data_IF_363323424211
#
_entry.id   IF_363323424211
#
_cell.length_a   1.000
_cell.length_b   1.000
_cell.length_c   1.000
_cell.angle_alpha   90.00
_cell.angle_beta   90.00
_cell.angle_gamma   90.00
#
_symmetry.space_group_name_H-M   'P 1'
#
loop_
_entity.id
_entity.type
_entity.pdbx_description
1 polymer ?
#
# COMPACT_ATOMS: atom_id res chain seq x y z
N UNK A 1 37.20 -3.91 41.97
CA UNK A 1 35.96 -2.89 41.04
C UNK A 1 35.72 -4.32 39.40
N UNK A 2 36.75 -5.20 39.28
CA UNK A 2 36.53 -5.79 38.13
C UNK A 2 35.22 -7.19 38.77
N UNK A 3 35.01 -7.85 39.73
CA UNK A 3 34.65 -8.77 40.30
C UNK A 3 33.35 -8.47 40.28
N UNK A 4 32.56 -7.39 41.10
CA UNK A 4 30.93 -7.56 40.36
C UNK A 4 30.65 -7.34 39.47
N UNK A 5 31.12 -6.84 38.32
CA UNK A 5 30.97 -6.58 37.07
C UNK A 5 31.03 -8.35 36.59
N UNK A 6 32.11 -9.36 37.04
CA UNK A 6 32.05 -10.98 36.31
C UNK A 6 30.58 -11.50 37.01
N UNK A 7 30.23 -11.22 38.30
CA UNK A 7 29.46 -11.75 39.00
C UNK A 7 27.99 -11.53 38.55
N UNK A 8 27.70 -9.88 37.88
CA UNK A 8 26.17 -9.45 37.23
C UNK A 8 26.09 -9.81 35.60
N UNK A 9 27.03 -10.70 34.78
CA UNK A 9 27.16 -10.94 33.99
C UNK A 9 26.84 -12.47 33.89
N UNK A 10 27.17 -12.84 35.32
CA UNK A 10 26.63 -14.84 35.05
C UNK A 10 25.12 -14.61 35.64
N UNK A 11 24.77 -13.81 36.75
CA UNK A 11 23.06 -13.96 37.07
C UNK A 11 22.40 -13.65 35.61
N UNK A 12 22.81 -12.48 35.05
CA UNK A 12 21.90 -12.13 33.96
C UNK A 12 21.92 -13.39 32.84
N UNK A 13 23.14 -13.92 32.44
CA UNK A 13 22.76 -15.22 31.61
C UNK A 13 21.84 -16.05 31.74
N UNK A 14 21.87 -16.64 33.08
CA UNK A 14 21.37 -17.91 33.89
C UNK A 14 19.86 -17.48 34.02
N UNK A 15 19.54 -16.04 33.76
CA UNK A 15 18.03 -15.28 34.08
C UNK A 15 17.85 -15.79 32.03
N UNK A 16 18.00 -15.47 30.96
CA UNK A 16 18.28 -15.54 29.52
C UNK A 16 18.42 -17.06 29.24
N UNK A 17 19.51 -17.40 29.68
CA UNK A 17 19.54 -19.18 29.76
C UNK A 17 17.89 -19.89 29.81
N UNK A 18 16.86 -19.31 30.99
CA UNK A 18 15.88 -19.95 31.78
C UNK A 18 14.73 -19.52 31.01
N UNK A 19 14.97 -18.46 30.03
CA UNK A 19 13.59 -17.49 29.50
C UNK A 19 13.61 -17.14 28.12
N UNK A 20 15.04 -17.22 27.54
CA UNK A 20 14.83 -17.35 26.31
C UNK A 20 14.22 -18.25 25.62
N UNK A 21 14.00 -19.54 25.85
CA UNK A 21 13.07 -20.46 24.97
C UNK A 21 11.76 -19.84 25.08
N UNK A 22 10.81 -19.27 25.96
CA UNK A 22 9.91 -18.61 26.13
C UNK A 22 9.82 -17.46 25.14
N UNK A 23 10.64 -17.07 25.53
CA UNK A 23 10.60 -15.52 24.80
C UNK A 23 10.68 -15.71 23.11
N UNK A 24 11.32 -16.66 22.56
CA UNK A 24 11.48 -17.53 21.66
C UNK A 24 10.41 -18.11 20.79
N UNK A 25 9.40 -18.59 21.55
CA UNK A 25 8.22 -19.34 21.09
C UNK A 25 7.07 -18.18 20.60
N UNK A 26 7.08 -17.14 21.97
CA UNK A 26 5.63 -16.22 21.91
C UNK A 26 6.11 -15.11 20.82
N UNK A 27 7.05 -15.04 20.34
CA UNK A 27 7.08 -14.29 18.82
C UNK A 27 6.23 -15.02 17.92
N UNK A 28 7.00 -16.66 17.58
CA UNK A 28 6.29 -16.97 16.34
C UNK A 28 4.56 -17.27 16.68
N UNK A 29 4.01 -16.77 17.16
CA UNK A 29 2.13 -16.81 17.55
C UNK A 29 2.20 -15.98 16.52
N UNK A 30 2.54 -14.43 16.51
CA UNK A 30 2.05 -12.92 16.40
C UNK A 30 2.47 -13.11 14.87
N UNK A 31 4.13 -13.85 14.24
CA UNK A 31 4.34 -13.92 12.74
C UNK A 31 3.22 -14.78 11.75
N UNK A 32 2.02 -15.78 12.31
CA UNK A 32 1.28 -15.88 11.53
C UNK A 32 -0.14 -15.80 11.04
N UNK A 33 0.31 -14.09 11.06
CA UNK A 33 -1.30 -13.59 10.37
C UNK A 33 -0.69 -12.51 9.43
N UNK A 34 0.57 -12.34 9.61
CA UNK A 34 1.48 -11.69 8.24
C UNK A 34 1.55 -12.65 7.12
N UNK A 35 1.01 -12.86 6.53
CA UNK A 35 1.25 -13.78 4.78
C UNK A 35 2.34 -12.46 4.24
N UNK A 36 3.43 -12.49 4.22
CA UNK A 36 4.04 -11.41 3.22
C UNK A 36 3.77 -11.89 1.56
N UNK A 37 2.47 -11.03 1.48
CA UNK A 37 2.07 -10.60 0.23
C UNK A 37 3.62 -9.93 -0.45
N UNK A 38 3.98 -10.92 -1.63
CA UNK A 38 4.66 -10.85 -2.68
C UNK A 38 4.00 -10.17 -3.78
N UNK A 39 3.72 -8.86 -3.32
CA UNK A 39 2.64 -8.03 -4.62
C UNK A 39 4.05 -7.42 -5.53
N UNK A 40 4.37 -8.24 -6.70
CA UNK A 40 5.00 -7.99 -8.01
C UNK A 40 3.57 -8.08 -8.84
N UNK A 41 2.76 -7.49 -8.62
CA UNK A 41 1.55 -7.56 -9.62
C UNK A 41 1.92 -7.39 -11.02
N UNK A 42 1.77 -8.14 -11.95
CA UNK A 42 2.29 -8.47 -13.18
C UNK A 42 1.18 -7.80 -13.79
N UNK A 43 1.58 -6.60 -14.73
CA UNK A 43 0.90 -6.16 -15.99
C UNK A 43 -0.10 -7.14 -16.79
N UNK A 44 -0.91 -7.95 -16.18
CA UNK A 44 -1.81 -8.65 -17.39
C UNK A 44 -3.38 -8.14 -17.01
N UNK A 45 -4.15 -8.25 -18.17
CA UNK A 45 -5.64 -7.90 -18.26
C UNK A 45 -5.78 -7.06 -19.48
N UNK A 46 -7.06 -7.00 -20.02
CA UNK A 46 -7.53 -5.86 -20.73
C UNK A 46 -7.60 -4.89 -20.09
N UNK A 47 -7.40 -3.96 -20.74
CA UNK A 47 -7.49 -2.21 -20.48
C UNK A 47 -8.76 -2.09 -20.37
N UNK A 48 -9.89 -1.74 -19.60
CA UNK A 48 -10.79 -1.47 -19.49
C UNK A 48 -11.58 0.08 -19.60
N UNK A 49 -10.53 0.66 -18.79
CA UNK A 49 -10.77 2.85 -18.84
C UNK A 49 -9.40 3.17 -17.69
N UNK A 50 -9.59 4.30 -17.43
CA UNK A 50 -8.79 4.99 -16.53
C UNK A 50 -9.87 5.32 -15.52
N UNK A 51 -8.75 5.35 -13.57
CA UNK A 51 -9.26 6.06 -12.47
C UNK A 51 -8.23 6.89 -12.28
N UNK A 52 -9.36 8.19 -12.22
CA UNK A 52 -8.54 9.31 -11.68
C UNK A 52 -8.92 9.81 -10.25
N UNK A 53 -7.94 9.66 -9.33
CA UNK A 53 -8.31 10.10 -8.27
C UNK A 53 -7.96 11.39 -7.67
N UNK A 54 -8.71 12.22 -6.76
CA UNK A 54 -8.16 13.58 -5.96
C UNK A 54 -7.87 13.25 -4.82
N UNK A 55 -6.76 13.66 -3.98
CA UNK A 55 -7.16 13.89 -2.55
C UNK A 55 -7.78 14.72 -2.09
N UNK A 56 -8.48 14.45 -1.22
CA UNK A 56 -8.59 15.89 -0.22
C UNK A 56 -8.22 16.47 1.21
N UNK A 57 -7.82 18.06 0.84
CA UNK A 57 -7.02 18.70 1.82
C UNK A 57 -7.95 18.36 3.15
N UNK A 58 -6.83 18.44 4.09
CA UNK A 58 -6.90 18.26 5.22
C UNK A 58 -7.46 17.04 5.79
N UNK A 59 -7.42 15.71 5.02
CA UNK A 59 -7.57 14.51 5.70
C UNK A 59 -6.50 13.79 5.55
N UNK A 60 -5.67 14.56 5.21
CA UNK A 60 -4.53 13.37 5.53
C UNK A 60 -3.96 13.24 7.32
N UNK A 61 -3.71 11.73 7.43
CA UNK A 61 -3.33 11.41 8.98
C UNK A 61 -1.86 10.75 8.21
N UNK A 62 -0.97 11.04 9.52
CA UNK A 62 0.14 10.42 9.44
C UNK A 62 0.51 9.89 11.01
N UNK A 63 0.79 8.71 11.05
CA UNK A 63 1.16 7.75 12.41
C UNK A 63 2.27 7.09 12.19
N UNK A 64 3.65 7.42 12.02
CA UNK A 64 4.90 7.21 12.58
C UNK A 64 4.81 6.48 11.15
N UNK A 65 4.75 4.99 10.85
CA UNK A 65 5.25 4.95 8.86
C UNK A 65 3.82 4.44 8.28
N UNK A 66 2.84 5.01 9.07
CA UNK A 66 1.46 5.06 8.35
C UNK A 66 1.04 6.08 7.92
N UNK A 67 0.29 6.46 6.57
CA UNK A 67 0.11 7.64 6.16
C UNK A 67 -1.75 6.86 5.28
N UNK A 68 -2.18 7.64 5.67
CA UNK A 68 -3.41 8.41 4.86
C UNK A 68 -4.16 8.95 4.33
N UNK A 69 -4.55 9.10 3.08
CA UNK A 69 -6.11 10.26 2.94
C UNK A 69 -7.41 9.98 2.30
N UNK A 70 -7.95 11.21 2.61
CA UNK A 70 -9.56 10.53 1.48
C UNK A 70 -9.32 11.31 0.23
N UNK A 71 -9.66 10.31 -0.70
CA UNK A 71 -9.96 10.77 -1.80
C UNK A 71 -11.26 10.44 -2.65
N UNK A 72 -11.39 11.25 -4.03
CA UNK A 72 -12.51 11.00 -5.07
C UNK A 72 -12.12 11.11 -5.68
N UNK A 73 -12.35 9.58 -6.81
CA UNK A 73 -11.95 9.27 -8.07
C UNK A 73 -13.03 8.91 -8.67
N UNK A 74 -13.15 9.42 -10.32
CA UNK A 74 -13.26 8.74 -11.34
C UNK A 74 -13.31 7.78 -12.51
N UNK A 75 -13.76 6.96 -12.80
CA UNK A 75 -13.50 5.74 -13.37
C UNK A 75 -14.62 6.08 -14.57
N UNK A 76 -13.36 6.32 -15.91
CA UNK A 76 -14.10 6.68 -17.22
C UNK A 76 -13.39 5.34 -18.22
N UNK A 77 -14.66 5.00 -18.86
CA UNK A 77 -14.50 3.76 -19.54
C UNK A 77 -15.03 4.49 -21.00
N UNK A 78 -15.35 3.86 -22.44
CA UNK A 78 -15.62 4.63 -23.67
C UNK A 78 -17.41 4.39 -23.33
N UNK A 79 -17.68 3.81 -22.34
CA UNK A 79 -19.43 3.11 -22.14
C UNK A 79 -19.97 4.15 -21.10
N UNK A 80 -18.88 5.09 -20.38
CA UNK A 80 -19.52 6.22 -19.07
C UNK A 80 -18.64 6.13 -18.16
N UNK A 81 -18.92 7.28 -17.01
CA UNK A 81 -18.37 7.47 -16.07
C UNK A 81 -18.97 6.87 -14.68
N UNK A 82 -18.52 6.82 -14.02
CA UNK A 82 -18.55 5.82 -12.60
C UNK A 82 -17.64 6.70 -11.42
N UNK A 83 -18.31 7.25 -10.14
CA UNK A 83 -18.14 8.04 -9.31
C UNK A 83 -17.76 6.88 -8.06
N UNK A 84 -16.22 7.25 -7.35
CA UNK A 84 -15.97 6.17 -6.20
C UNK A 84 -15.49 7.09 -5.13
N UNK A 85 -15.43 7.32 -3.85
CA UNK A 85 -14.66 7.80 -2.58
C UNK A 85 -14.53 6.85 -2.04
N UNK A 86 -12.85 6.97 -0.93
CA UNK A 86 -12.55 5.74 -0.25
C UNK A 86 -10.85 6.70 -0.25
N UNK A 87 -10.13 5.56 0.48
CA UNK A 87 -8.83 6.08 1.13
C UNK A 87 -7.70 5.03 0.38
N UNK A 88 -6.37 6.33 0.55
CA UNK A 88 -5.31 5.65 -0.01
C UNK A 88 -4.30 5.73 1.18
N UNK A 89 -3.66 4.77 1.30
CA UNK A 89 -2.47 4.60 2.61
C UNK A 89 -1.31 3.94 2.04
N UNK A 90 -0.76 4.32 2.86
CA UNK A 90 1.00 4.11 2.48
C UNK A 90 1.83 3.45 3.74
N UNK A 91 1.92 2.63 4.19
CA UNK A 91 3.04 2.03 5.03
C UNK A 91 4.05 1.69 4.76
N UNK A 92 5.30 2.63 5.64
CA UNK A 92 6.79 1.81 5.25
C UNK A 92 7.58 3.50 5.51
N UNK A 93 8.40 3.46 4.90
CA UNK A 93 9.45 5.14 5.16
C UNK A 93 9.08 5.74 4.01
N UNK A 94 8.36 6.86 4.05
CA UNK A 94 7.38 7.77 3.04
C UNK A 94 8.28 9.14 3.84
N UNK A 95 9.19 9.30 2.60
CA UNK A 95 9.98 10.97 3.16
C UNK A 95 9.97 11.86 2.12
N UNK A 96 8.69 11.53 0.86
CA UNK A 96 8.17 12.97 0.08
C UNK A 96 7.04 13.69 0.71
N UNK A 97 7.87 14.80 0.03
CA UNK A 97 6.96 16.03 0.38
C UNK A 97 6.15 16.47 -1.02
N UNK A 98 4.77 15.90 -0.80
CA UNK A 98 3.55 15.41 -1.80
C UNK A 98 2.58 16.77 -1.17
N UNK A 99 2.45 17.31 -2.12
CA UNK A 99 1.35 18.55 -2.52
C UNK A 99 0.26 18.14 -3.35
N UNK A 100 -1.28 18.55 -2.81
CA UNK A 100 -2.25 17.81 -3.48
C UNK A 100 -2.14 17.13 -4.63
N UNK A 101 -2.43 15.76 -4.61
CA UNK A 101 -2.01 14.48 -5.57
C UNK A 101 -3.47 14.44 -6.48
N UNK A 102 -3.38 14.44 -7.40
CA UNK A 102 -4.08 14.00 -8.71
C UNK A 102 -3.64 12.74 -8.92
N UNK A 103 -4.16 11.72 -8.85
CA UNK A 103 -3.34 10.12 -8.92
C UNK A 103 -4.24 9.53 -10.05
N UNK A 104 -3.60 9.09 -11.05
CA UNK A 104 -3.87 8.70 -12.31
C UNK A 104 -3.83 7.12 -12.59
N UNK A 105 -4.57 6.12 -12.86
CA UNK A 105 -4.32 4.38 -12.88
C UNK A 105 -5.18 4.74 -14.39
N UNK A 106 -4.18 3.38 -14.90
CA UNK A 106 -5.19 2.45 -16.05
C UNK A 106 -5.84 1.32 -15.08
N UNK A 107 -7.04 1.15 -15.76
CA UNK A 107 -7.38 -0.28 -15.15
C UNK A 107 -7.08 -1.53 -15.89
N UNK A 108 -6.90 -2.43 -15.46
CA UNK A 108 -6.93 -3.75 -16.20
C UNK A 108 -7.86 -4.28 -15.61
N UNK A 109 -8.12 -5.23 -16.42
CA UNK A 109 -9.26 -6.62 -15.71
C UNK A 109 -8.72 -7.79 -16.14
N UNK A 110 -9.37 -8.63 -15.59
CA UNK A 110 -8.89 -9.89 -16.25
C UNK A 110 -10.44 -10.55 -17.00
N UNK A 111 -11.29 -9.85 -17.22
CA UNK A 111 -12.30 -10.26 -17.86
C UNK A 111 -12.80 -8.56 -18.45
N UNK A 112 -13.12 -8.52 -19.80
CA UNK A 112 -13.90 -7.30 -19.95
C UNK A 112 -15.50 -7.02 -19.59
N UNK A 113 -15.60 -7.89 -18.86
CA UNK A 113 -17.39 -7.85 -18.58
C UNK A 113 -17.53 -6.96 -17.70
N UNK A 114 -17.35 -5.54 -17.59
CA UNK A 114 -17.35 -4.65 -16.73
C UNK A 114 -18.46 -3.63 -17.09
N UNK A 115 -20.16 -3.97 -16.86
CA UNK A 115 -21.03 -3.35 -17.15
C UNK A 115 -20.89 -1.74 -15.91
N UNK A 116 -21.16 -0.92 -16.71
CA UNK A 116 -21.53 0.33 -16.29
C UNK A 116 -22.51 0.36 -15.21
N UNK A 117 -22.75 1.27 -13.67
CA UNK A 117 -23.34 1.13 -12.69
C UNK A 117 -23.34 -0.71 -12.00
N UNK A 118 -22.21 -1.21 -12.47
CA UNK A 118 -22.29 -2.41 -11.12
C UNK A 118 -20.99 -2.16 -10.09
N UNK A 119 -20.26 -0.87 -10.21
CA UNK A 119 -19.82 -0.42 -9.37
C UNK A 119 -18.18 -1.50 -9.17
N UNK A 120 -18.18 -2.11 -10.32
CA UNK A 120 -16.78 -3.44 -10.43
C UNK A 120 -15.86 -2.54 -9.35
N UNK A 121 -14.98 -1.65 -9.70
CA UNK A 121 -14.04 -1.22 -8.52
C UNK A 121 -14.43 -1.34 -7.03
N UNK A 122 -15.69 -1.44 -6.38
CA UNK A 122 -15.55 -1.19 -5.27
C UNK A 122 -14.75 -2.20 -4.45
N UNK A 123 -13.84 -1.77 -3.51
CA UNK A 123 -12.96 -2.94 -3.14
C UNK A 123 -12.11 -2.68 -2.32
N UNK A 124 -11.01 -3.17 -1.58
CA UNK A 124 -10.33 -3.08 -1.00
C UNK A 124 -8.75 -3.54 -1.99
N UNK A 125 -7.58 -2.89 -2.06
CA UNK A 125 -6.97 -3.39 -3.31
C UNK A 125 -5.20 -3.44 -2.34
N UNK A 126 -4.33 -3.95 -2.35
CA UNK A 126 -2.77 -3.66 -1.95
C UNK A 126 -1.75 -3.45 -3.34
N UNK A 127 -1.38 -3.21 -2.83
CA UNK A 127 0.44 -3.14 -4.20
C UNK A 127 1.39 -2.77 -3.52
N UNK A 128 2.72 -3.31 -3.57
CA UNK A 128 3.76 -3.23 -3.20
C UNK A 128 4.15 -1.56 -3.75
N UNK A 129 5.12 -0.83 -3.28
CA UNK A 129 5.13 0.61 -3.40
C UNK A 129 6.68 1.20 -3.24
N UNK A 130 7.78 1.45 -4.15
CA UNK A 130 8.68 1.57 -4.40
C UNK A 130 8.88 3.16 -5.40
N UNK A 131 9.14 4.52 -4.49
CA UNK A 131 9.26 5.27 -5.67
C UNK A 131 10.53 6.06 -5.01
N UNK A 132 11.13 6.35 -6.11
CA UNK A 132 12.70 6.96 -6.09
C UNK A 132 12.69 8.32 -6.74
N UNK A 133 12.58 9.37 -5.67
CA UNK A 133 12.78 10.35 -6.38
C UNK A 133 13.98 11.22 -7.44
N UNK A 134 14.95 9.81 -7.48
CA UNK A 134 16.61 10.53 -7.78
C UNK A 134 16.35 9.89 -9.28
N UNK A 135 16.64 11.21 -10.23
CA UNK A 135 17.31 11.40 -11.18
C UNK A 135 16.64 10.68 -12.36
N UNK A 136 15.15 10.81 -13.09
CA UNK A 136 14.74 10.98 -13.98
C UNK A 136 13.95 9.18 -14.53
N UNK A 137 14.28 8.28 -13.58
CA UNK A 137 14.14 6.70 -13.96
C UNK A 137 14.03 6.01 -12.57
N UNK A 138 12.80 6.41 -12.07
CA UNK A 138 12.02 5.36 -11.25
C UNK A 138 11.38 4.72 -11.39
N UNK A 139 12.00 3.48 -11.92
CA UNK A 139 11.23 2.05 -11.91
C UNK A 139 10.57 1.81 -10.52
N UNK A 140 9.26 2.22 -10.62
CA UNK A 140 8.18 1.63 -9.75
C UNK A 140 7.62 0.90 -10.02
N UNK A 141 7.08 -0.23 -10.22
CA UNK A 141 5.91 -0.89 -10.73
C UNK A 141 4.96 -1.22 -9.54
N UNK A 142 4.49 0.03 -8.65
CA UNK A 142 3.42 -0.38 -8.06
C UNK A 142 1.93 -0.57 -8.97
N UNK A 143 1.89 -1.98 -8.34
CA UNK A 143 0.25 -2.15 -9.27
C UNK A 143 -0.65 -2.50 -8.03
N UNK A 144 -1.75 -2.07 -8.09
CA UNK A 144 -2.92 -2.45 -7.03
C UNK A 144 -3.52 -3.39 -7.65
N UNK A 145 -3.50 -4.11 -6.96
CA UNK A 145 -4.34 -5.05 -7.21
C UNK A 145 -5.65 -5.59 -5.97
N UNK A 146 -6.66 -5.60 -6.34
CA UNK A 146 -8.15 -6.06 -5.85
C UNK A 146 -9.29 -5.81 -6.23
N UNK A 147 -10.35 -4.91 -5.39
CA UNK A 147 -11.44 -4.76 -6.06
C UNK A 147 -12.61 -5.76 -5.92
N UNK A 148 -13.68 -6.27 -6.57
CA UNK A 148 -14.42 -7.73 -6.62
C UNK A 148 -13.82 -8.51 -6.90
N UNK A 149 -13.63 -9.42 -6.00
CA UNK A 149 -13.11 -10.84 -6.40
C UNK A 149 -11.53 -10.73 -6.29
N UNK A 150 -10.65 -9.42 -6.39
CA UNK A 150 -9.11 -9.25 -6.88
C UNK A 150 -9.13 -9.76 -8.52
N UNK A 151 -10.43 -9.03 -9.03
CA UNK A 151 -10.21 -9.20 -10.60
C UNK A 151 -9.54 -8.00 -11.73
N UNK A 152 -9.25 -7.21 -10.77
CA UNK A 152 -8.53 -5.64 -11.17
C UNK A 152 -6.93 -5.65 -10.57
N UNK A 153 -6.55 -4.42 -11.24
CA UNK A 153 -5.35 -3.97 -11.60
C UNK A 153 -5.19 -2.78 -11.58
N UNK A 154 -5.36 -1.85 -10.57
CA UNK A 154 -4.98 -0.30 -11.32
C UNK A 154 -3.49 -0.24 -11.09
N UNK A 155 -2.71 0.14 -12.68
CA UNK A 155 -1.54 0.73 -12.92
C UNK A 155 -1.35 2.25 -12.71
N UNK A 156 -0.81 2.62 -11.89
CA UNK A 156 -0.59 3.79 -12.02
C UNK A 156 0.08 4.56 -13.32
N UNK A 157 -0.21 5.82 -13.33
CA UNK A 157 0.62 6.61 -14.78
C UNK A 157 1.81 7.17 -13.69
N UNK A 158 3.07 7.10 -14.63
CA UNK A 158 4.39 7.71 -14.26
C UNK A 158 4.49 9.59 -13.35
N UNK A 159 2.93 10.17 -13.89
CA UNK A 159 2.98 11.22 -12.70
C UNK A 159 2.09 11.27 -11.64
N UNK A 160 1.86 9.78 -11.40
CA UNK A 160 0.94 9.84 -10.04
C UNK A 160 1.52 9.29 -8.26
N UNK A 161 2.99 9.29 -8.91
CA UNK A 161 3.36 9.01 -7.62
C UNK A 161 4.54 10.23 -7.51
N UNK A 162 4.46 11.50 -8.61
CA UNK A 162 5.84 12.35 -8.48
C UNK A 162 6.35 12.97 -7.59
N UNK A 163 7.12 13.59 -6.88
CA UNK A 163 7.72 13.97 -5.44
C UNK A 163 9.34 14.00 -5.49
N UNK A 164 9.37 15.03 -4.75
CA UNK A 164 10.90 14.76 -4.30
C UNK A 164 10.82 13.76 -3.14
N UNK A 165 11.52 12.60 -2.96
CA UNK A 165 11.69 12.09 -1.87
C UNK A 165 11.42 10.75 -2.35
N UNK A 166 12.31 9.56 -1.35
CA UNK A 166 11.84 8.30 -1.61
C UNK A 166 10.80 8.15 -0.76
N UNK A 167 10.13 6.72 -1.09
CA UNK A 167 9.28 5.97 -0.44
C UNK A 167 9.46 4.13 -0.63
N UNK A 168 9.20 3.44 0.60
CA UNK A 168 9.64 2.21 -0.29
C UNK A 168 8.62 1.61 1.15
N UNK A 169 8.09 0.18 0.48
CA UNK A 169 6.85 0.15 1.72
C UNK A 169 5.56 -0.67 1.18
N UNK A 170 4.09 -0.81 1.24
CA UNK A 170 3.26 -0.95 0.91
C UNK A 170 1.99 -0.25 0.84
N UNK A 171 1.25 -0.05 -0.18
CA UNK A 171 0.31 0.64 -0.67
C UNK A 171 -0.92 0.01 -0.31
N UNK A 172 -2.28 0.32 -0.11
CA UNK A 172 -3.32 0.34 0.09
C UNK A 172 -4.12 1.09 -0.60
N UNK A 173 -5.50 1.12 -1.00
CA UNK A 173 -6.42 1.61 -1.37
C UNK A 173 -7.90 0.56 -1.29
N UNK A 174 -8.83 1.59 -0.86
CA UNK A 174 -9.81 1.39 -0.25
C UNK A 174 -10.85 2.01 -1.77
N UNK A 175 -11.97 1.60 -2.46
CA UNK A 175 -12.61 2.16 -2.93
C UNK A 175 -14.44 1.27 -2.70
N UNK A 176 -15.51 2.73 -2.94
CA UNK A 176 -16.33 2.50 -2.17
C UNK A 176 -17.35 3.47 -3.21
N UNK A 177 -18.52 3.34 -3.36
CA UNK A 177 -19.84 4.09 -4.50
C UNK A 177 -19.63 5.55 -3.69
N UNK A 178 -19.97 6.53 -4.65
CA UNK A 178 -19.65 7.68 -4.55
C UNK A 178 -21.30 8.09 -4.88
N UNK A 179 -22.04 7.84 -3.87
CA UNK A 179 -23.99 8.01 -4.55
C UNK A 179 -24.06 9.75 -4.93
#
# INVERSE_FOLDING_TARGET
MAIKRKYFQEEQMKIIRRYGIAVVAASLIVAGWFSVVEAAAKKEGVQLGSLVCKSQPGTRVQVFLQSSVAIKCSFKTSSGEEKYKGEIGFLGIDLSKKSEETLKFTVLGLTTDVSMGSHALAGDYAGASVSVGVYKEGIGTTAFVGGLKNNFSLVPSFDTFKGTGISAGVSRLKLTVDK
#
